data_IF_061098113723
#
_entry.id   IF_061098113723
#
_cell.length_a   1.000
_cell.length_b   1.000
_cell.length_c   1.000
_cell.angle_alpha   90.00
_cell.angle_beta   90.00
_cell.angle_gamma   90.00
#
_symmetry.space_group_name_H-M   'P 1'
#
loop_
_entity.id
_entity.type
_entity.pdbx_description
1 polymer ?
#
# COMPACT_ATOMS: atom_id res chain seq x y z
N UNK A 1 -1.70 4.82 1.91
CA UNK A 1 -1.52 3.64 2.57
C UNK A 1 -1.25 4.56 4.20
N UNK A 2 -0.30 5.05 4.31
CA UNK A 2 -0.27 5.61 5.71
C UNK A 2 -1.54 6.13 6.47
N UNK A 3 -2.32 6.94 5.80
CA UNK A 3 -3.59 7.15 6.28
C UNK A 3 -4.77 5.82 6.54
N UNK A 4 -4.92 4.91 5.28
CA UNK A 4 -5.19 3.54 5.43
C UNK A 4 -5.07 2.52 6.68
N UNK A 5 -3.47 2.79 7.20
CA UNK A 5 -3.54 2.04 8.53
C UNK A 5 -3.06 3.08 9.34
N UNK A 6 -3.40 4.25 9.45
CA UNK A 6 -3.74 5.23 10.66
C UNK A 6 -2.21 5.32 11.27
N UNK A 7 -0.93 5.41 10.26
CA UNK A 7 0.67 5.51 10.51
C UNK A 7 0.90 6.85 10.11
N UNK A 8 2.05 7.32 10.25
CA UNK A 8 2.83 8.06 9.72
C UNK A 8 3.78 7.46 8.66
N UNK A 9 4.07 8.07 7.26
CA UNK A 9 4.58 7.86 6.60
C UNK A 9 6.07 6.78 6.43
N UNK A 10 6.64 7.34 7.11
CA UNK A 10 7.98 6.99 7.83
C UNK A 10 8.03 5.34 8.46
N UNK A 11 6.97 5.27 9.60
CA UNK A 11 6.11 3.56 9.72
C UNK A 11 6.48 3.10 8.16
N UNK A 12 5.87 3.58 7.09
CA UNK A 12 5.24 2.30 6.03
C UNK A 12 6.45 2.88 5.62
N UNK A 13 7.12 3.23 5.21
CA UNK A 13 8.62 3.41 4.49
C UNK A 13 9.52 2.28 4.94
N UNK A 14 9.53 2.37 6.95
CA UNK A 14 10.44 1.72 7.14
C UNK A 14 10.08 -0.41 7.12
N UNK A 15 8.38 -0.48 6.65
CA UNK A 15 8.21 -1.62 6.96
C UNK A 15 8.65 -2.11 5.53
N UNK A 16 8.19 -1.17 4.00
CA UNK A 16 8.80 -1.71 2.39
C UNK A 16 9.54 -1.99 2.39
N UNK A 17 10.70 -1.20 3.05
CA UNK A 17 12.33 -1.64 3.05
C UNK A 17 12.30 -2.55 3.65
N UNK A 18 12.49 -2.58 4.59
CA UNK A 18 12.28 -4.76 5.41
C UNK A 18 11.45 -5.38 4.46
N UNK A 19 10.32 -5.40 3.86
CA UNK A 19 9.93 -6.32 2.72
C UNK A 19 10.79 -6.60 1.79
N UNK A 20 11.20 -5.82 1.11
CA UNK A 20 12.41 -5.82 -0.22
C UNK A 20 13.62 -6.44 0.32
N UNK A 21 13.85 -5.81 1.62
CA UNK A 21 15.49 -5.93 2.13
C UNK A 21 15.24 -7.39 2.42
N UNK A 22 13.62 -8.63 2.89
CA UNK A 22 14.16 -9.47 3.38
C UNK A 22 13.67 -10.69 2.03
N UNK A 23 13.37 -10.12 0.86
CA UNK A 23 12.75 -10.76 -0.39
C UNK A 23 11.73 -11.39 -0.44
N UNK A 24 10.86 -10.60 0.53
CA UNK A 24 9.39 -10.63 0.51
C UNK A 24 8.33 -10.63 -0.85
N UNK A 25 8.83 -9.52 -1.02
CA UNK A 25 8.42 -8.96 -2.77
C UNK A 25 9.61 -8.26 -3.16
N UNK A 26 9.25 -8.37 -4.80
CA UNK A 26 10.38 -7.98 -5.68
C UNK A 26 9.86 -6.68 -5.87
N UNK A 27 10.24 -5.18 -5.67
CA UNK A 27 9.91 -4.03 -5.95
C UNK A 27 9.65 -3.63 -7.07
N UNK A 28 10.39 -4.55 -7.84
CA UNK A 28 9.98 -4.00 -9.22
C UNK A 28 8.25 -4.30 -9.69
N UNK A 29 7.91 -5.57 -9.17
CA UNK A 29 6.07 -6.13 -9.48
C UNK A 29 5.69 -5.53 -8.50
N UNK A 30 6.01 -4.76 -7.55
CA UNK A 30 4.88 -3.91 -6.75
C UNK A 30 4.90 -2.76 -7.06
N UNK A 31 5.59 -2.19 -7.76
CA UNK A 31 5.59 -0.57 -7.55
C UNK A 31 5.09 -0.17 -8.98
N UNK A 32 4.62 0.72 -9.41
CA UNK A 32 4.54 1.33 -10.37
C UNK A 32 5.10 2.91 -9.71
N UNK A 33 5.93 3.60 -10.92
CA UNK A 33 6.53 4.33 -10.82
C UNK A 33 5.61 5.43 -11.93
N UNK A 34 4.82 6.78 -11.55
CA UNK A 34 4.16 7.57 -12.24
C UNK A 34 4.80 9.14 -11.97
N UNK A 35 5.25 9.17 -13.32
CA UNK A 35 6.37 10.64 -13.01
C UNK A 35 5.01 11.65 -12.98
N UNK A 36 4.75 12.21 -11.73
CA UNK A 36 3.85 13.71 -12.06
C UNK A 36 4.58 15.09 -12.55
N UNK A 37 4.47 15.44 -13.41
CA UNK A 37 4.99 16.75 -13.79
C UNK A 37 4.28 17.70 -13.18
N UNK A 38 4.61 18.49 -12.34
CA UNK A 38 3.72 19.30 -11.62
C UNK A 38 4.70 21.08 -12.07
N UNK A 39 4.38 22.08 -12.45
CA UNK A 39 4.84 23.28 -12.79
C UNK A 39 5.46 23.52 -11.49
N UNK A 40 6.93 24.41 -11.47
CA UNK A 40 7.84 24.38 -9.97
C UNK A 40 7.11 25.94 -9.68
N UNK A 41 6.44 25.60 -8.18
CA UNK A 41 5.68 27.20 -7.96
C UNK A 41 6.30 28.24 -7.61
N UNK A 42 7.96 28.31 -7.51
CA UNK A 42 8.77 28.62 -7.06
C UNK A 42 10.06 29.74 -8.10
N UNK A 43 9.95 28.84 -9.60
CA UNK A 43 10.67 29.44 -10.15
C UNK A 43 10.25 29.23 -11.89
N UNK A 44 9.66 30.19 -12.35
CA UNK A 44 8.63 30.70 -13.68
C UNK A 44 10.01 30.02 -14.63
N UNK A 45 9.79 28.81 -15.33
CA UNK A 45 10.25 28.19 -16.07
C UNK A 45 11.17 26.58 -15.96
N UNK A 46 11.01 26.87 -14.29
CA UNK A 46 11.27 25.08 -14.42
C UNK A 46 10.15 24.08 -14.04
N UNK A 47 10.19 22.93 -14.28
CA UNK A 47 8.99 21.73 -14.46
C UNK A 47 9.76 21.14 -13.12
N UNK A 48 9.38 20.22 -11.97
CA UNK A 48 10.08 19.45 -11.65
C UNK A 48 9.14 18.16 -11.43
N UNK A 49 9.94 17.04 -11.86
CA UNK A 49 9.60 15.96 -12.02
C UNK A 49 9.55 15.00 -10.58
N UNK A 50 7.71 14.93 -10.00
CA UNK A 50 7.87 14.47 -9.11
C UNK A 50 7.73 12.71 -9.21
N UNK A 51 8.49 11.93 -8.68
CA UNK A 51 8.41 10.46 -9.27
C UNK A 51 7.17 9.96 -7.87
N UNK A 52 5.59 9.73 -8.11
CA UNK A 52 5.10 8.80 -7.15
C UNK A 52 4.54 7.53 -7.40
N UNK A 53 5.24 7.05 -6.19
CA UNK A 53 5.35 5.13 -6.35
C UNK A 53 3.77 5.27 -6.06
N UNK A 54 3.36 4.25 -6.50
CA UNK A 54 2.19 3.47 -6.46
C UNK A 54 2.43 2.13 -5.77
N UNK A 55 1.71 1.35 -4.74
CA UNK A 55 1.95 0.19 -4.42
C UNK A 55 0.46 -1.19 -4.70
N UNK A 56 0.54 -2.20 -5.53
CA UNK A 56 0.04 -2.62 -5.17
C UNK A 56 -0.90 -3.23 -4.44
N UNK A 57 -2.00 -4.29 -4.33
CA UNK A 57 -2.56 -5.06 -3.33
C UNK A 57 -1.38 -5.98 -2.62
N UNK A 58 -0.90 -6.24 -2.79
CA UNK A 58 0.25 -7.06 -1.90
C UNK A 58 1.42 -6.54 -1.46
N UNK A 59 1.66 -5.50 -1.71
CA UNK A 59 2.38 -4.17 -0.79
C UNK A 59 1.62 -4.33 0.02
N UNK A 60 0.16 -3.90 0.17
CA UNK A 60 -0.73 -3.40 1.10
C UNK A 60 -0.57 -4.45 2.19
N UNK A 61 -1.17 -5.36 1.99
CA UNK A 61 -1.38 -6.43 2.20
C UNK A 61 0.36 -6.71 3.29
N UNK A 62 0.95 -6.94 2.62
CA UNK A 62 2.30 -7.22 3.68
C UNK A 62 2.62 -6.43 4.80
N UNK A 63 2.91 -4.70 4.37
CA UNK A 63 2.59 -3.81 5.27
C UNK A 63 1.44 -4.34 6.25
N UNK A 64 0.11 -4.25 5.49
CA UNK A 64 -0.83 -4.28 6.82
C UNK A 64 -0.66 -5.39 7.99
N UNK A 65 -0.06 -6.87 7.27
CA UNK A 65 0.49 -7.62 8.49
C UNK A 65 1.53 -7.21 9.68
N UNK A 66 2.40 -6.47 9.20
CA UNK A 66 3.41 -5.96 9.75
C UNK A 66 3.03 -4.10 10.89
N UNK A 67 2.44 -3.63 10.35
CA UNK A 67 1.86 -2.36 11.32
C UNK A 67 1.17 -2.74 12.30
N UNK A 68 1.68 -2.24 13.14
CA UNK A 68 0.44 -2.38 14.86
C UNK A 68 -0.31 -1.08 14.93
N UNK A 69 -1.60 -1.33 14.44
CA UNK A 69 -2.60 0.10 14.67
C UNK A 69 -3.74 -0.47 14.57
N UNK A 70 -4.98 -0.05 14.99
CA UNK A 70 -6.53 -0.10 14.89
C UNK A 70 -6.59 -0.31 14.00
N UNK A 71 -6.50 0.51 12.63
CA UNK A 71 -7.04 0.45 11.82
C UNK A 71 -6.38 -0.85 10.50
N UNK A 72 -5.21 -1.18 10.63
CA UNK A 72 -4.30 -2.47 10.43
C UNK A 72 -4.98 -4.01 10.82
N UNK A 73 -5.14 -3.52 12.16
CA UNK A 73 -6.07 -5.04 12.72
C UNK A 73 -7.56 -5.26 11.81
N UNK A 74 -8.03 -4.51 11.82
CA UNK A 74 -9.63 -4.21 11.05
C UNK A 74 -8.93 -4.35 9.96
N UNK A 75 -8.03 -3.89 9.21
CA UNK A 75 -7.64 -4.54 7.48
C UNK A 75 -7.66 -5.96 7.87
N UNK A 76 -6.57 -7.05 8.82
CA UNK A 76 -6.31 -8.13 8.61
C UNK A 76 -7.46 -8.97 8.85
N UNK A 77 -8.68 -8.26 9.70
CA UNK A 77 -9.92 -9.51 10.12
C UNK A 77 -10.50 -9.08 8.69
N UNK A 78 -10.98 -8.21 7.83
CA UNK A 78 -11.63 -7.97 6.74
C UNK A 78 -10.72 -8.76 5.87
N UNK A 79 -9.66 -8.85 5.46
CA UNK A 79 -8.86 -9.66 4.71
C UNK A 79 -9.03 -11.11 4.97
N UNK A 80 -8.52 -11.34 6.47
CA UNK A 80 -9.07 -12.94 6.74
C UNK A 80 -10.77 -13.52 5.96
N UNK A 81 -11.71 -12.41 6.01
CA UNK A 81 -12.92 -13.17 6.44
C UNK A 81 -12.95 -13.06 4.77
N UNK A 82 -12.56 -12.34 4.05
CA UNK A 82 -13.01 -12.58 2.78
C UNK A 82 -12.57 -13.60 2.44
N UNK A 83 -10.84 -13.97 2.24
CA UNK A 83 -10.17 -15.08 2.16
C UNK A 83 -10.86 -16.37 2.57
N UNK A 84 -11.49 -16.42 3.54
CA UNK A 84 -12.23 -17.58 4.40
C UNK A 84 -13.42 -17.73 3.42
N UNK A 85 -14.47 -16.80 3.42
CA UNK A 85 -15.40 -17.02 2.19
C UNK A 85 -14.89 -17.18 1.10
N UNK A 86 -13.94 -16.91 0.67
CA UNK A 86 -13.49 -17.18 -1.00
C UNK A 86 -13.25 -19.12 -0.56
N UNK A 87 -12.42 -19.28 -0.12
CA UNK A 87 -11.83 -20.75 0.27
C UNK A 87 -13.10 -21.36 -0.05
N UNK A 88 -14.31 -21.29 0.86
CA UNK A 88 -15.39 -22.07 1.60
C UNK A 88 -16.22 -22.01 0.33
N UNK A 89 -16.82 -20.93 -0.41
CA UNK A 89 -17.86 -20.59 -0.86
C UNK A 89 -17.80 -20.61 -2.38
N UNK A 90 -16.10 -20.34 -3.25
CA UNK A 90 -15.57 -19.91 -4.32
C UNK A 90 -16.34 -18.77 -4.62
N UNK A 91 -16.77 -17.70 -4.03
CA UNK A 91 -16.87 -16.77 -4.22
C UNK A 91 -16.88 -15.74 -3.03
N UNK A 92 -17.15 -14.25 -3.43
CA UNK A 92 -16.72 -13.42 -1.89
C UNK A 92 -18.05 -13.14 -2.68
N UNK A 93 -19.25 -12.29 -1.50
CA UNK A 93 -20.67 -11.39 -1.99
C UNK A 93 -19.74 -10.26 -1.47
N UNK A 94 -20.06 -8.77 -2.34
CA UNK A 94 -19.94 -8.08 -2.13
C UNK A 94 -21.59 -7.38 -1.19
N UNK A 95 -21.03 -7.64 0.65
CA UNK A 95 -22.15 -7.32 1.39
C UNK A 95 -21.95 -5.57 1.06
N UNK A 96 -22.90 -4.95 -0.17
CA UNK A 96 -22.91 -3.36 0.02
C UNK A 96 -23.40 -2.61 1.34
N UNK A 97 -22.45 -1.75 2.17
CA UNK A 97 -23.31 -1.12 2.89
C UNK A 97 -23.47 0.55 2.57
#
# INVERSE_FOLDING_TARGET
>A
MAELFGVDKSGISRHLKKIFESGELDEKVVIAKIATTSPHGAIQGKTQDKETMFYNLDAIISVGYRVNSKKATQFRIWATKVLKEYMTKGFVLEEQN
#
